data_IF_907915134187
#
_entry.id   IF_907915134187
#
_cell.length_a   1.000
_cell.length_b   1.000
_cell.length_c   1.000
_cell.angle_alpha   90.00
_cell.angle_beta   90.00
_cell.angle_gamma   90.00
#
_symmetry.space_group_name_H-M   'P 1'
#
loop_
_entity.id
_entity.type
_entity.pdbx_description
1 polymer ?
#
# COMPACT_ATOMS: atom_id res chain seq x y z
N UNK A 1 32.06 37.25 9.92
CA UNK A 1 30.60 35.99 10.49
C UNK A 1 29.42 36.18 9.50
N UNK A 2 28.29 35.45 9.32
CA UNK A 2 28.45 33.58 9.93
C UNK A 2 27.68 33.31 8.96
N UNK A 3 27.85 31.79 8.70
CA UNK A 3 26.96 30.82 7.75
C UNK A 3 26.31 29.96 8.58
N UNK A 4 25.10 29.85 9.05
CA UNK A 4 23.63 29.51 9.59
C UNK A 4 22.69 29.20 8.91
N UNK A 5 22.42 27.89 8.26
CA UNK A 5 22.17 26.39 8.29
C UNK A 5 20.98 25.95 8.88
N UNK A 6 20.52 24.97 8.33
CA UNK A 6 19.67 23.98 9.05
C UNK A 6 17.96 24.25 9.22
N UNK A 7 17.24 23.83 8.76
CA UNK A 7 15.81 22.88 8.79
C UNK A 7 15.19 22.58 7.54
N UNK A 8 15.61 21.05 7.17
CA UNK A 8 14.79 20.34 6.56
C UNK A 8 14.61 19.20 7.19
N UNK A 9 13.00 19.34 8.15
CA UNK A 9 12.70 17.64 8.59
C UNK A 9 11.57 16.79 8.13
N UNK A 10 12.40 15.63 7.74
CA UNK A 10 11.57 15.02 6.70
C UNK A 10 10.54 14.33 7.98
N UNK A 11 8.98 14.52 8.02
CA UNK A 11 8.41 13.75 8.96
C UNK A 11 7.93 12.30 8.45
N UNK A 12 8.58 11.59 8.28
CA UNK A 12 8.06 9.96 7.98
C UNK A 12 7.16 9.40 9.04
N UNK A 13 5.66 9.48 8.00
CA UNK A 13 4.41 8.82 9.55
C UNK A 13 4.61 7.52 8.99
N UNK A 14 4.88 6.79 10.52
CA UNK A 14 4.65 5.43 10.66
C UNK A 14 3.11 4.80 11.12
N UNK A 15 3.01 4.62 10.00
CA UNK A 15 1.59 4.14 10.06
C UNK A 15 1.66 2.69 10.31
N UNK A 16 0.79 2.30 11.33
CA UNK A 16 0.93 1.35 11.91
C UNK A 16 1.01 -0.19 11.30
N UNK A 17 1.46 -1.39 11.46
CA UNK A 17 1.47 -2.73 10.98
C UNK A 17 0.19 -3.05 12.12
N UNK A 18 -0.90 -3.47 11.08
CA UNK A 18 -1.55 -4.34 11.70
C UNK A 18 -1.01 -5.71 11.77
N UNK A 19 -1.28 -5.98 12.88
CA UNK A 19 -1.07 -7.74 13.34
C UNK A 19 -2.14 -8.76 12.35
N UNK A 20 -2.10 -9.04 11.48
CA UNK A 20 -2.89 -10.34 11.04
C UNK A 20 -2.28 -11.38 11.67
N UNK A 21 -2.98 -12.34 12.48
CA UNK A 21 -2.61 -13.47 13.23
C UNK A 21 -2.78 -15.18 12.34
N UNK A 22 -1.53 -15.61 12.33
CA UNK A 22 -1.30 -17.08 12.05
C UNK A 22 -1.16 -17.88 13.35
N UNK A 23 -2.77 -18.45 12.99
CA UNK A 23 -2.84 -19.89 14.61
C UNK A 23 -1.69 -21.00 13.88
N UNK A 24 -2.05 -21.93 14.44
CA UNK A 24 -1.37 -23.31 13.99
C UNK A 24 0.23 -22.90 14.56
N UNK A 25 0.46 -24.59 15.33
CA UNK A 25 -0.14 -25.53 16.20
C UNK A 25 1.13 -26.14 17.12
N UNK A 26 0.45 -25.78 17.99
CA UNK A 26 1.02 -27.27 19.20
C UNK A 26 1.27 -28.45 18.96
N UNK A 27 2.32 -29.30 18.80
CA UNK A 27 2.58 -30.72 18.64
C UNK A 27 3.02 -31.11 20.22
N UNK A 28 2.24 -31.67 21.39
CA UNK A 28 2.88 -32.51 22.27
C UNK A 28 2.66 -33.30 22.58
N UNK A 29 2.93 -34.41 22.21
CA UNK A 29 2.37 -35.99 22.88
C UNK A 29 2.65 -37.15 22.23
N UNK A 30 3.79 -38.25 22.41
CA UNK A 30 3.45 -39.30 21.94
C UNK A 30 3.64 -40.43 21.63
N UNK A 31 4.51 -41.15 21.53
CA UNK A 31 4.67 -42.92 20.89
C UNK A 31 4.19 -43.41 19.75
N UNK A 32 5.12 -43.98 19.26
CA UNK A 32 4.85 -45.39 18.41
C UNK A 32 5.72 -46.53 18.25
N UNK A 33 6.78 -46.86 19.31
CA UNK A 33 7.14 -48.41 18.76
C UNK A 33 7.77 -48.74 17.61
N UNK A 34 9.01 -49.45 17.53
CA UNK A 34 9.89 -50.62 16.98
C UNK A 34 11.11 -50.11 16.79
N UNK A 35 12.45 -51.10 16.85
CA UNK A 35 12.81 -52.45 17.31
C UNK A 35 14.21 -52.86 17.40
N UNK A 36 14.87 -53.16 18.27
CA UNK A 36 14.83 -54.53 18.98
C UNK A 36 15.52 -54.52 20.26
N UNK A 37 15.54 -54.62 21.73
CA UNK A 37 16.67 -55.58 22.06
C UNK A 37 17.65 -55.27 23.33
N UNK A 38 17.62 -55.71 24.47
CA UNK A 38 18.85 -55.67 25.44
C UNK A 38 18.91 -54.29 26.62
N UNK A 39 18.52 -54.03 27.47
CA UNK A 39 18.66 -53.52 28.77
C UNK A 39 18.03 -54.05 29.99
N UNK A 40 19.09 -55.10 30.35
CA UNK A 40 19.43 -55.92 31.91
C UNK A 40 18.81 -54.97 33.29
N UNK A 41 18.02 -55.95 33.83
CA UNK A 41 17.20 -55.71 35.16
C UNK A 41 18.90 -55.36 35.95
N UNK A 42 18.66 -54.63 36.74
CA UNK A 42 19.96 -54.59 38.05
C UNK A 42 18.67 -54.04 39.45
N UNK A 43 17.90 -55.32 39.82
CA UNK A 43 17.50 -55.22 41.08
C UNK A 43 18.81 -55.93 42.29
N UNK A 44 19.06 -54.87 42.73
CA UNK A 44 19.48 -54.36 44.43
C UNK A 44 20.66 -55.94 45.08
N UNK A 45 21.54 -55.15 45.86
CA UNK A 45 21.97 -55.71 47.30
C UNK A 45 23.14 -56.36 46.71
N UNK A 46 24.56 -56.05 46.53
CA UNK A 46 25.85 -56.82 48.04
C UNK A 46 25.96 -55.62 48.76
N UNK A 47 25.91 -55.92 49.81
CA UNK A 47 26.71 -54.77 50.97
C UNK A 47 28.17 -54.92 51.40
N UNK A 48 28.59 -53.78 50.72
CA UNK A 48 30.03 -53.12 50.63
C UNK A 48 29.88 -51.38 51.16
N UNK A 49 30.35 -51.17 52.48
CA UNK A 49 31.17 -50.13 52.92
C UNK A 49 30.38 -48.87 53.26
N UNK A 50 29.85 -48.73 54.09
CA UNK A 50 29.10 -47.67 54.82
C UNK A 50 30.87 -46.87 55.08
N UNK A 51 31.50 -46.09 54.42
CA UNK A 51 32.73 -45.25 54.54
C UNK A 51 32.97 -44.27 53.74
N UNK A 52 33.25 -43.26 53.78
CA UNK A 52 33.48 -42.33 52.67
C UNK A 52 32.44 -41.58 51.95
N UNK A 53 31.25 -40.63 52.61
CA UNK A 53 30.76 -40.02 51.61
C UNK A 53 31.47 -38.98 51.40
N UNK A 54 31.96 -38.68 50.33
CA UNK A 54 32.69 -37.59 49.91
C UNK A 54 31.85 -36.36 50.02
N UNK A 55 32.99 -35.62 50.26
CA UNK A 55 32.00 -34.16 50.89
C UNK A 55 31.02 -33.78 50.65
N UNK A 56 29.66 -33.64 51.51
CA UNK A 56 28.24 -33.16 50.02
C UNK A 56 28.36 -31.98 49.35
N UNK A 57 30.00 -31.28 49.57
CA UNK A 57 30.17 -30.14 48.94
C UNK A 57 30.56 -30.54 46.92
N UNK A 58 30.73 -31.85 47.21
CA UNK A 58 31.09 -32.15 45.44
C UNK A 58 30.21 -33.23 44.98
N UNK A 59 29.59 -33.42 45.43
CA UNK A 59 28.39 -33.91 44.62
C UNK A 59 27.79 -32.12 44.47
N UNK A 60 27.23 -31.54 45.27
CA UNK A 60 26.80 -30.44 45.13
C UNK A 60 27.13 -29.37 44.23
N UNK A 61 28.73 -29.33 44.23
CA UNK A 61 29.11 -28.48 42.94
C UNK A 61 29.33 -29.35 40.83
N UNK A 62 29.15 -30.56 40.92
CA UNK A 62 29.01 -31.69 39.84
C UNK A 62 27.42 -31.39 39.41
N UNK A 63 26.66 -30.83 40.29
CA UNK A 63 25.27 -30.95 40.07
C UNK A 63 24.73 -29.71 39.65
N UNK A 64 25.52 -28.77 40.38
CA UNK A 64 25.59 -27.23 39.83
C UNK A 64 26.56 -26.95 38.45
N UNK A 65 27.53 -27.87 38.14
CA UNK A 65 28.08 -27.41 37.03
C UNK A 65 27.47 -28.12 35.91
N UNK A 66 26.47 -28.98 36.40
CA UNK A 66 25.81 -29.74 35.17
C UNK A 66 24.69 -29.06 34.91
N UNK A 67 24.00 -28.38 35.98
CA UNK A 67 22.59 -27.50 35.63
C UNK A 67 23.21 -26.20 34.61
N UNK A 68 23.99 -25.55 35.14
CA UNK A 68 24.86 -24.34 34.62
C UNK A 68 24.78 -24.84 33.13
N UNK A 69 25.64 -25.93 32.91
CA UNK A 69 25.80 -26.53 31.38
C UNK A 69 24.39 -26.40 30.33
N UNK A 70 23.51 -26.59 31.48
CA UNK A 70 22.25 -27.40 30.41
C UNK A 70 21.25 -26.02 30.59
N UNK A 71 21.77 -24.97 31.39
CA UNK A 71 20.89 -23.53 31.37
C UNK A 71 21.76 -22.91 30.09
N UNK A 72 23.20 -22.90 29.66
CA UNK A 72 24.12 -22.45 28.68
C UNK A 72 23.51 -23.09 27.37
N UNK A 73 23.30 -24.25 26.95
CA UNK A 73 22.85 -25.47 26.27
C UNK A 73 21.68 -24.89 25.56
N UNK A 74 20.64 -24.20 26.44
CA UNK A 74 19.21 -23.95 25.76
C UNK A 74 19.40 -22.80 25.88
N UNK A 75 20.40 -21.58 26.10
CA UNK A 75 20.55 -19.74 25.93
C UNK A 75 20.57 -20.05 24.51
N UNK A 76 21.76 -20.96 24.04
CA UNK A 76 22.41 -20.89 22.90
C UNK A 76 21.46 -21.46 22.09
N UNK A 77 21.06 -22.73 21.86
CA UNK A 77 19.99 -22.78 21.31
C UNK A 77 18.57 -21.69 21.05
N UNK A 78 17.93 -21.20 22.11
CA UNK A 78 17.21 -19.98 22.16
C UNK A 78 17.91 -19.06 21.03
N UNK A 79 18.79 -19.05 21.14
CA UNK A 79 19.63 -17.58 20.30
C UNK A 79 19.46 -18.16 19.03
N UNK A 80 20.10 -19.19 18.85
CA UNK A 80 20.14 -19.27 16.85
C UNK A 80 19.01 -19.53 16.87
N UNK A 81 17.78 -20.59 17.49
CA UNK A 81 16.11 -20.19 17.20
C UNK A 81 15.83 -18.39 16.74
N UNK A 82 16.01 -17.85 17.73
CA UNK A 82 15.71 -16.23 17.36
C UNK A 82 16.37 -15.56 16.22
N UNK A 83 17.75 -16.05 16.42
CA UNK A 83 18.51 -15.64 14.90
C UNK A 83 18.01 -16.49 13.65
N UNK A 84 17.92 -17.70 13.70
CA UNK A 84 17.15 -18.22 12.45
C UNK A 84 15.54 -17.75 12.01
N UNK A 85 14.60 -17.29 12.74
CA UNK A 85 13.75 -16.52 12.95
C UNK A 85 13.69 -15.08 12.50
N UNK A 86 14.84 -14.33 12.61
CA UNK A 86 14.70 -13.04 12.76
C UNK A 86 15.30 -12.85 11.34
N UNK A 87 16.25 -13.74 10.67
CA UNK A 87 16.77 -13.90 9.09
C UNK A 87 15.93 -14.42 8.28
N UNK A 88 14.73 -15.12 8.29
CA UNK A 88 13.90 -16.11 7.90
C UNK A 88 12.76 -14.69 7.92
N UNK A 89 12.03 -14.04 8.93
CA UNK A 89 11.40 -12.51 8.96
C UNK A 89 11.88 -11.52 8.09
N UNK A 90 13.19 -10.98 7.81
CA UNK A 90 13.96 -10.57 6.93
C UNK A 90 14.02 -10.38 5.49
N UNK A 91 13.89 -12.17 5.08
CA UNK A 91 13.97 -12.35 3.96
C UNK A 91 12.79 -12.31 3.31
N UNK A 92 11.63 -12.68 4.27
CA UNK A 92 9.64 -13.01 3.80
C UNK A 92 9.86 -10.61 3.82
N UNK A 93 10.55 -10.23 4.77
CA UNK A 93 10.27 -8.34 4.33
C UNK A 93 10.43 -7.88 2.97
N UNK A 94 11.54 -8.29 2.84
CA UNK A 94 12.63 -7.81 1.71
C UNK A 94 11.74 -8.25 0.14
N UNK A 95 11.35 -9.67 0.58
CA UNK A 95 10.41 -10.42 -0.44
C UNK A 95 8.95 -9.42 -0.43
N UNK A 96 8.37 -9.25 0.19
CA UNK A 96 7.09 -8.63 0.22
C UNK A 96 7.57 -7.48 -0.35
N UNK A 97 8.29 -6.33 -0.25
CA UNK A 97 8.93 -4.82 -0.31
C UNK A 97 9.46 -5.62 -1.69
N UNK A 98 9.74 -6.15 -2.39
CA UNK A 98 10.13 -6.17 -3.83
C UNK A 98 9.05 -6.69 -4.50
N UNK A 99 8.03 -7.61 -4.02
CA UNK A 99 7.11 -8.31 -4.79
C UNK A 99 5.58 -6.61 -4.77
N UNK A 100 5.44 -5.92 -4.12
CA UNK A 100 4.89 -4.47 -3.96
C UNK A 100 5.52 -3.45 -4.96
N UNK A 101 6.84 -3.58 -4.55
CA UNK A 101 7.32 -3.11 -5.94
C UNK A 101 7.39 -3.34 -7.36
N UNK A 102 7.34 -4.48 -7.62
CA UNK A 102 7.12 -5.18 -8.92
C UNK A 102 5.45 -4.83 -9.10
N UNK A 103 4.45 -5.37 -8.24
CA UNK A 103 3.22 -4.72 -8.53
C UNK A 103 3.02 -3.27 -8.51
N UNK A 104 3.18 -2.27 -8.09
CA UNK A 104 3.28 -1.43 -8.30
C UNK A 104 3.65 -0.75 -9.72
N UNK A 105 5.27 -1.61 -10.26
CA UNK A 105 5.79 -0.88 -11.56
C UNK A 105 4.76 -1.36 -12.13
N UNK A 106 4.44 -2.87 -12.24
CA UNK A 106 3.55 -3.46 -13.48
C UNK A 106 2.21 -2.98 -13.35
N UNK A 107 1.61 -2.10 -12.32
CA UNK A 107 0.18 -1.82 -12.15
C UNK A 107 0.31 0.01 -13.20
N UNK A 108 1.61 0.81 -12.83
CA UNK A 108 1.68 1.97 -13.43
C UNK A 108 2.25 1.65 -14.85
N UNK A 109 3.17 0.43 -15.36
CA UNK A 109 2.78 -0.03 -16.40
C UNK A 109 1.70 0.06 -17.57
N UNK A 110 0.73 -0.67 -16.82
CA UNK A 110 -0.83 -1.31 -17.45
C UNK A 110 -1.37 -0.02 -17.34
N UNK A 111 -1.48 1.07 -16.04
CA UNK A 111 -2.34 2.44 -16.34
C UNK A 111 -1.47 3.25 -17.54
N UNK A 112 -0.04 2.88 -18.42
CA UNK A 112 0.56 3.85 -18.88
C UNK A 112 0.19 3.11 -20.32
N UNK A 113 0.09 2.07 -20.52
CA UNK A 113 0.07 1.21 -21.46
C UNK A 113 -1.84 1.57 -21.84
N UNK A 114 -2.75 1.50 -20.72
CA UNK A 114 -4.19 1.87 -20.41
C UNK A 114 -4.30 3.60 -21.14
N UNK A 115 -3.97 4.16 -20.64
CA UNK A 115 -3.76 5.84 -20.89
C UNK A 115 -3.02 5.73 -22.02
N UNK A 116 -2.21 5.32 -22.88
CA UNK A 116 -2.02 4.95 -23.92
C UNK A 116 -2.96 4.42 -25.21
N UNK A 117 -3.28 3.25 -24.57
CA UNK A 117 -4.62 2.93 -25.04
C UNK A 117 -6.36 4.03 -25.78
N UNK A 118 -6.07 4.62 -24.26
CA UNK A 118 -7.12 5.51 -24.65
C UNK A 118 -6.45 6.94 -25.10
N UNK A 119 -5.86 7.24 -24.96
CA UNK A 119 -5.16 8.22 -26.04
C UNK A 119 -5.40 8.15 -27.25
N UNK A 120 -4.85 6.82 -27.53
CA UNK A 120 -5.40 6.30 -29.01
C UNK A 120 -6.27 6.07 -29.73
N UNK A 121 -7.12 5.78 -28.65
CA UNK A 121 -9.07 5.81 -29.48
C UNK A 121 -9.78 7.12 -29.28
N UNK A 122 -9.30 7.57 -28.22
CA UNK A 122 -9.41 9.46 -28.31
C UNK A 122 -9.11 10.25 -29.41
N UNK A 123 -7.77 9.80 -29.70
CA UNK A 123 -7.48 10.34 -30.94
C UNK A 123 -8.37 10.06 -31.97
N UNK A 124 -8.85 8.82 -31.98
CA UNK A 124 -9.63 8.21 -33.10
C UNK A 124 -11.03 8.50 -33.07
N UNK A 125 -11.45 8.87 -32.03
CA UNK A 125 -12.69 9.56 -31.40
C UNK A 125 -13.09 10.84 -32.06
N UNK A 126 -11.72 11.25 -31.20
CA UNK A 126 -11.80 13.00 -31.41
C UNK A 126 -11.50 13.75 -32.69
N UNK A 127 -11.22 12.84 -33.62
CA UNK A 127 -10.98 13.07 -35.42
C UNK A 127 -12.58 13.41 -35.88
N UNK A 128 -13.62 12.72 -35.24
CA UNK A 128 -15.06 12.54 -35.39
C UNK A 128 -15.46 13.43 -35.04
N UNK A 129 -15.48 14.42 -33.72
CA UNK A 129 -15.55 15.72 -32.95
C UNK A 129 -15.11 16.79 -33.54
N UNK A 130 -15.53 17.31 -34.60
CA UNK A 130 -15.26 18.62 -35.30
C UNK A 130 -14.94 19.12 -34.57
N UNK A 131 -13.92 20.42 -34.13
CA UNK A 131 -13.37 21.37 -33.11
C UNK A 131 -14.73 22.69 -33.96
N UNK A 132 -15.20 22.85 -33.04
CA UNK A 132 -16.39 24.19 -33.63
C UNK A 132 -15.75 24.94 -32.92
N UNK A 133 -15.78 26.26 -33.26
CA UNK A 133 -15.75 27.80 -33.17
C UNK A 133 -15.65 28.76 -31.95
N UNK A 134 -17.24 27.53 -31.75
CA UNK A 134 -18.43 27.63 -30.55
C UNK A 134 -18.89 26.52 -29.72
N UNK A 135 -19.52 25.91 -28.91
CA UNK A 135 -20.29 25.20 -28.42
C UNK A 135 -21.25 25.44 -27.04
N UNK A 136 -22.85 25.22 -27.42
CA UNK A 136 -23.74 25.20 -26.57
C UNK A 136 -23.47 24.29 -25.48
N UNK A 137 -23.94 24.64 -24.18
CA UNK A 137 -24.19 23.92 -22.70
C UNK A 137 -24.75 22.67 -23.25
N UNK A 138 -25.85 22.32 -24.63
CA UNK A 138 -26.06 21.31 -25.02
C UNK A 138 -25.27 20.35 -25.58
N UNK A 139 -24.26 20.87 -26.74
CA UNK A 139 -23.00 19.96 -27.04
C UNK A 139 -22.13 19.84 -26.17
N UNK A 140 -21.78 20.28 -25.06
CA UNK A 140 -20.87 20.41 -24.31
C UNK A 140 -21.30 19.33 -23.15
N UNK A 141 -22.28 19.03 -22.94
CA UNK A 141 -23.03 18.08 -22.22
C UNK A 141 -23.27 16.80 -23.47
N UNK A 142 -23.29 16.70 -24.88
CA UNK A 142 -23.31 15.69 -25.10
C UNK A 142 -22.27 15.10 -25.69
N UNK A 143 -20.84 16.27 -25.49
CA UNK A 143 -19.70 15.63 -25.43
C UNK A 143 -19.66 14.61 -24.13
N UNK A 144 -20.16 15.36 -23.28
CA UNK A 144 -19.55 14.68 -21.71
C UNK A 144 -19.97 13.67 -21.60
N UNK A 145 -21.24 13.22 -22.05
CA UNK A 145 -22.47 11.77 -22.05
C UNK A 145 -21.54 10.84 -23.24
N UNK A 146 -20.49 11.06 -23.91
CA UNK A 146 -19.89 10.27 -24.48
C UNK A 146 -18.59 10.06 -23.95
N UNK A 147 -17.63 10.96 -23.65
CA UNK A 147 -16.99 11.01 -22.79
C UNK A 147 -16.63 10.13 -21.35
N UNK A 148 -17.22 10.09 -20.57
CA UNK A 148 -18.05 9.79 -18.90
C UNK A 148 -18.72 8.58 -19.16
N UNK A 149 -18.17 8.05 -18.08
CA UNK A 149 -19.01 6.43 -17.94
C UNK A 149 -20.54 6.65 -17.69
N UNK A 150 -21.41 6.11 -18.15
CA UNK A 150 -22.58 6.59 -17.63
C UNK A 150 -23.54 6.66 -16.42
N UNK A 151 -22.81 5.51 -15.53
CA UNK A 151 -22.80 5.39 -14.12
C UNK A 151 -22.46 6.52 -13.73
N UNK A 152 -21.46 7.17 -13.99
CA UNK A 152 -20.52 8.47 -13.47
C UNK A 152 -21.15 9.31 -13.78
N UNK A 153 -21.64 10.22 -14.97
CA UNK A 153 -22.17 10.76 -15.80
C UNK A 153 -23.13 12.09 -14.60
N UNK A 154 -23.82 11.16 -14.07
CA UNK A 154 -24.57 12.33 -13.18
C UNK A 154 -23.66 13.35 -12.27
N UNK A 155 -22.90 12.22 -11.56
CA UNK A 155 -21.95 13.13 -10.43
C UNK A 155 -20.90 13.86 -11.12
N UNK A 156 -20.55 13.75 -12.05
CA UNK A 156 -19.95 14.28 -12.73
C UNK A 156 -20.13 15.59 -13.16
N UNK A 157 -21.50 15.87 -13.70
CA UNK A 157 -22.76 16.91 -14.18
C UNK A 157 -22.93 17.46 -12.98
N UNK A 158 -22.83 17.30 -11.57
CA UNK A 158 -23.61 17.99 -10.36
C UNK A 158 -22.37 18.46 -10.34
N UNK A 159 -21.13 18.41 -10.36
CA UNK A 159 -19.81 19.12 -10.31
C UNK A 159 -19.63 19.81 -11.60
N UNK A 160 -19.95 19.86 -12.55
CA UNK A 160 -19.45 20.90 -13.55
C UNK A 160 -20.44 21.93 -13.54
N UNK A 161 -21.66 21.66 -13.22
CA UNK A 161 -22.70 22.88 -12.91
C UNK A 161 -22.68 23.79 -11.98
N UNK A 162 -22.18 23.03 -10.45
CA UNK A 162 -21.93 23.75 -9.77
C UNK A 162 -20.26 24.90 -9.84
N UNK A 163 -19.28 24.49 -10.37
CA UNK A 163 -18.33 24.85 -10.75
C UNK A 163 -18.37 25.92 -11.92
N UNK A 164 -19.35 25.49 -12.90
CA UNK A 164 -19.55 26.41 -14.39
C UNK A 164 -20.59 27.01 -14.68
N UNK A 165 -21.81 26.14 -14.30
CA UNK A 165 -22.81 25.85 -15.14
C UNK A 165 -22.79 25.84 -16.38
N UNK A 166 -21.74 24.69 -16.86
CA UNK A 166 -21.52 24.45 -18.11
C UNK A 166 -20.79 25.06 -19.31
N UNK A 167 -20.27 26.43 -18.89
CA UNK A 167 -20.19 27.19 -19.52
C UNK A 167 -18.21 26.63 -19.60
N UNK A 168 -17.73 26.30 -20.67
CA UNK A 168 -16.48 26.22 -20.96
C UNK A 168 -14.96 27.34 -20.50
N UNK A 169 -15.62 28.30 -21.34
CA UNK A 169 -15.01 29.65 -21.32
C UNK A 169 -15.36 30.56 -19.88
N UNK A 170 -16.16 29.46 -18.34
CA UNK A 170 -15.85 30.41 -17.18
C UNK A 170 -15.04 30.33 -16.87
N UNK A 171 -14.89 32.09 -16.60
CA UNK A 171 -13.67 32.44 -15.65
C UNK A 171 -14.18 33.19 -14.43
N UNK A 172 -13.09 33.06 -13.22
CA UNK A 172 -13.65 33.51 -12.40
C UNK A 172 -13.04 34.83 -12.38
N UNK A 173 -13.57 35.80 -12.16
CA UNK A 173 -12.83 37.55 -11.93
C UNK A 173 -11.38 37.41 -11.06
N UNK A 174 -12.15 36.77 -9.97
CA UNK A 174 -10.75 37.13 -8.64
C UNK A 174 -9.99 35.88 -8.26
N UNK A 175 -10.46 34.82 -8.79
CA UNK A 175 -9.31 33.53 -8.81
C UNK A 175 -8.07 33.55 -10.05
N UNK A 176 -9.08 33.70 -10.91
CA UNK A 176 -8.52 33.28 -12.21
C UNK A 176 -8.66 31.73 -12.97
N UNK A 177 -9.44 31.02 -12.07
CA UNK A 177 -9.77 29.92 -12.15
C UNK A 177 -10.65 30.03 -13.45
N UNK A 178 -10.07 28.39 -14.40
CA UNK A 178 -10.82 28.32 -15.72
C UNK A 178 -11.12 27.20 -15.89
N UNK A 179 -12.36 27.68 -17.05
CA UNK A 179 -13.11 26.14 -17.52
C UNK A 179 -14.22 25.84 -16.94
N UNK A 180 -14.81 24.80 -17.37
CA UNK A 180 -15.47 23.70 -17.14
C UNK A 180 -15.54 23.03 -15.75
N UNK A 181 -14.15 22.85 -15.02
CA UNK A 181 -13.61 22.26 -13.39
C UNK A 181 -12.64 23.78 -12.89
N UNK A 182 -13.53 25.00 -13.43
CA UNK A 182 -12.25 26.02 -12.57
C UNK A 182 -10.80 25.47 -12.35
N UNK A 183 -10.38 25.32 -13.23
CA UNK A 183 -9.17 24.59 -12.78
C UNK A 183 -7.93 25.86 -12.73
N UNK A 184 -7.19 25.98 -11.65
CA UNK A 184 -5.90 27.24 -10.77
C UNK A 184 -4.58 26.28 -10.72
N UNK A 185 -3.79 26.80 -11.50
CA UNK A 185 -4.32 28.19 -12.81
C UNK A 185 -4.99 27.04 -14.14
N UNK A 186 -5.95 27.43 -14.83
CA UNK A 186 -6.35 26.85 -15.92
C UNK A 186 -4.91 26.31 -16.83
N UNK A 187 -3.44 26.38 -17.09
CA UNK A 187 -2.84 26.12 -17.77
C UNK A 187 -2.19 24.40 -17.18
N UNK A 188 -3.20 23.64 -15.92
CA UNK A 188 -2.98 22.67 -15.84
C UNK A 188 -3.72 21.71 -16.88
N UNK A 189 -4.66 22.03 -17.37
CA UNK A 189 -5.27 21.39 -18.64
C UNK A 189 -4.40 20.60 -19.82
N UNK A 190 -3.00 21.78 -20.02
CA UNK A 190 -2.46 21.36 -20.77
C UNK A 190 -1.91 19.59 -21.14
N UNK A 191 -2.39 18.94 -19.97
CA UNK A 191 -2.13 17.33 -20.06
C UNK A 191 -2.75 16.60 -20.52
N UNK A 192 -3.65 17.29 -21.02
CA UNK A 192 -5.16 16.83 -21.33
C UNK A 192 -5.01 17.18 -22.64
N UNK A 193 -4.58 18.42 -23.23
CA UNK A 193 -4.46 18.82 -24.94
C UNK A 193 -3.80 20.23 -24.51
N UNK A 194 -3.37 20.29 -25.67
CA UNK A 194 -2.78 21.34 -26.02
C UNK A 194 -3.88 22.83 -26.02
N UNK A 195 -5.26 22.41 -26.61
CA UNK A 195 -6.17 23.03 -26.92
C UNK A 195 -7.13 23.35 -26.11
N UNK A 196 -6.94 22.81 -24.59
CA UNK A 196 -7.67 23.21 -23.24
C UNK A 196 -8.66 24.33 -23.16
N UNK A 197 -8.03 25.32 -23.95
CA UNK A 197 -8.25 26.79 -23.72
C UNK A 197 -9.64 26.82 -24.53
N UNK A 198 -9.94 26.14 -25.76
CA UNK A 198 -11.43 26.46 -26.99
C UNK A 198 -11.82 25.26 -27.11
N UNK A 199 -11.48 24.52 -26.34
CA UNK A 199 -11.91 22.77 -26.96
C UNK A 199 -12.41 21.94 -25.09
N UNK A 200 -13.98 21.92 -25.13
CA UNK A 200 -14.49 21.34 -24.01
C UNK A 200 -13.94 20.20 -23.98
N UNK A 201 -13.89 19.60 -25.01
CA UNK A 201 -13.70 17.74 -24.60
C UNK A 201 -12.29 17.81 -23.78
N UNK A 202 -11.20 18.58 -24.50
CA UNK A 202 -10.03 18.57 -23.32
C UNK A 202 -10.15 19.14 -22.10
N UNK A 203 -11.04 19.65 -22.24
CA UNK A 203 -11.63 19.89 -20.65
C UNK A 203 -12.33 18.98 -19.61
N UNK A 204 -13.09 18.35 -20.27
CA UNK A 204 -14.04 17.21 -19.86
C UNK A 204 -12.80 15.84 -19.28
N UNK A 205 -12.08 15.63 -20.23
CA UNK A 205 -11.03 15.01 -20.43
C UNK A 205 -9.91 15.10 -19.50
N UNK A 206 -9.68 16.56 -19.03
CA UNK A 206 -8.67 16.84 -17.73
C UNK A 206 -9.49 16.57 -16.11
N UNK A 207 -10.76 16.74 -16.07
CA UNK A 207 -11.82 16.92 -15.29
C UNK A 207 -11.91 15.87 -14.71
N UNK A 208 -12.14 14.15 -15.70
CA UNK A 208 -12.29 12.92 -15.02
C UNK A 208 -10.73 12.76 -14.79
N UNK A 209 -10.11 12.73 -15.26
CA UNK A 209 -8.51 12.28 -14.95
C UNK A 209 -8.50 12.73 -13.57
N UNK A 210 -8.69 14.19 -13.83
CA UNK A 210 -8.71 15.15 -12.04
C UNK A 210 -9.22 13.88 -11.11
N UNK A 211 -10.70 13.81 -11.37
CA UNK A 211 -11.85 13.49 -10.16
C UNK A 211 -10.85 11.88 -9.93
N UNK A 212 -11.06 11.12 -10.85
CA UNK A 212 -10.08 9.62 -11.00
C UNK A 212 -8.64 9.59 -9.67
N UNK A 213 -8.42 10.69 -10.14
CA UNK A 213 -6.76 10.35 -9.38
C UNK A 213 -6.76 11.53 -8.41
N UNK A 214 -7.86 11.88 -7.75
CA UNK A 214 -7.93 12.44 -7.15
C UNK A 214 -8.97 11.88 -5.32
N UNK A 215 -10.13 11.48 -6.17
CA UNK A 215 -11.29 11.16 -5.57
C UNK A 215 -11.97 9.85 -5.87
N UNK A 216 -10.79 8.54 -6.84
CA UNK A 216 -11.08 7.62 -7.20
C UNK A 216 -12.08 7.23 -8.58
N UNK A 217 -13.06 8.23 -8.45
CA UNK A 217 -13.62 8.44 -9.58
C UNK A 217 -14.89 9.69 -9.38
N UNK A 218 -15.83 10.28 -10.42
CA UNK A 218 -16.46 11.10 -10.02
C UNK A 218 -17.86 11.34 -9.02
N UNK A 219 -18.48 9.99 -8.85
CA UNK A 219 -19.16 9.99 -7.75
C UNK A 219 -18.24 10.32 -6.09
N UNK A 220 -16.86 9.76 -6.32
CA UNK A 220 -16.03 9.99 -4.91
C UNK A 220 -15.90 11.28 -4.87
N UNK A 221 -15.43 11.97 -5.86
CA UNK A 221 -15.82 13.44 -6.11
C UNK A 221 -17.31 14.22 -5.85
N UNK A 222 -18.26 14.17 -6.13
CA UNK A 222 -19.56 14.30 -6.01
C UNK A 222 -19.71 13.99 -4.46
N UNK A 223 -19.67 12.86 -3.61
CA UNK A 223 -19.29 12.67 -2.64
C UNK A 223 -18.44 13.73 -1.56
N UNK A 224 -17.17 13.93 -1.58
CA UNK A 224 -16.16 14.63 -1.21
C UNK A 224 -17.12 16.19 -1.04
N UNK A 225 -17.43 16.71 -2.87
CA UNK A 225 -18.18 18.01 -2.24
C UNK A 225 -19.50 18.03 -1.68
N UNK A 226 -19.96 17.37 -2.04
CA UNK A 226 -21.20 17.48 -1.08
C UNK A 226 -21.14 17.42 0.85
N UNK A 227 -20.01 17.13 0.97
CA UNK A 227 -19.54 16.79 2.31
C UNK A 227 -18.77 18.28 3.29
N UNK A 228 -17.93 18.88 1.61
CA UNK A 228 -17.11 19.79 1.73
C UNK A 228 -17.71 21.18 1.10
N UNK A 229 -18.45 20.99 0.35
CA UNK A 229 -18.60 22.20 -0.62
C UNK A 229 -17.58 23.01 -1.30
N UNK A 230 -16.66 21.71 -1.66
CA UNK A 230 -15.54 22.18 -2.34
C UNK A 230 -14.79 20.73 -3.14
N UNK A 231 -13.73 20.91 -4.33
CA UNK A 231 -13.71 19.84 -5.15
C UNK A 231 -12.38 19.92 -5.46
#
# INVERSE_FOLDING_TARGET
MSRISVRGFAVASATAVTSVGAVVGVAAGADSTADTGDRVEATAADQTLLADIPAQSDVRSQYAMLTEQADVAADTASAEARTALQESARKQAAADAQAKKEAAEQAAKEREAAEQAASRSAVTDSSSIAVQSSYTVAEVQAIARQMIPADQFQCFSNIVDHESGWNYQATNPSSGAYGLMQALPGSKMVSAGADWQTNPATQIEWGLNYMNSRYDSPCGAWNFWQANNWY
#
